data_IF_783582157738
#
_entry.id   IF_783582157738
#
_cell.length_a   1.000
_cell.length_b   1.000
_cell.length_c   1.000
_cell.angle_alpha   90.00
_cell.angle_beta   90.00
_cell.angle_gamma   90.00
#
_symmetry.space_group_name_H-M   'P 1'
#
loop_
_entity.id
_entity.type
_entity.pdbx_description
1 polymer ?
#
# COMPACT_ATOMS: atom_id res chain seq x y z
N UNK A 1 5.37 -56.82 30.71
CA UNK A 1 5.80 -55.91 29.09
C UNK A 1 5.03 -55.23 28.09
N UNK A 2 5.84 -54.06 28.13
CA UNK A 2 5.81 -53.03 26.95
C UNK A 2 4.53 -52.37 26.61
N UNK A 3 4.36 -51.54 27.09
CA UNK A 3 3.14 -50.26 26.16
C UNK A 3 3.24 -50.28 24.90
N UNK A 4 1.68 -50.61 24.40
CA UNK A 4 1.72 -49.47 23.09
C UNK A 4 0.21 -48.51 23.51
N UNK A 5 0.70 -47.39 23.90
CA UNK A 5 -0.25 -45.91 22.89
C UNK A 5 -0.56 -45.99 21.64
N UNK A 6 -1.29 -46.59 20.75
CA UNK A 6 -1.41 -46.07 19.77
C UNK A 6 -2.31 -44.71 19.38
N UNK A 7 -1.86 -43.82 20.07
CA UNK A 7 -2.38 -41.87 20.07
C UNK A 7 -1.48 -41.70 18.42
N UNK A 8 -2.04 -41.61 17.63
CA UNK A 8 -1.32 -40.71 16.30
C UNK A 8 -2.80 -39.87 15.88
N UNK A 9 -2.58 -38.89 16.42
CA UNK A 9 -3.31 -37.95 15.73
C UNK A 9 -2.43 -36.87 14.19
N UNK A 10 -3.04 -37.30 13.19
CA UNK A 10 -3.13 -37.20 12.08
C UNK A 10 -3.53 -35.53 12.57
N UNK A 11 -2.70 -34.71 12.61
CA UNK A 11 -2.94 -32.93 12.85
C UNK A 11 -1.94 -32.95 11.09
N UNK A 12 -2.70 -32.94 10.43
CA UNK A 12 -2.78 -31.74 8.94
C UNK A 12 -1.69 -31.08 9.10
N UNK A 13 -0.53 -31.11 8.54
CA UNK A 13 0.37 -30.49 8.55
C UNK A 13 0.45 -29.31 6.71
N UNK A 14 -0.60 -28.47 7.17
CA UNK A 14 -1.00 -27.45 6.53
C UNK A 14 0.03 -26.63 6.85
N UNK A 15 0.81 -26.83 6.50
CA UNK A 15 2.22 -25.23 6.27
C UNK A 15 1.54 -24.41 4.82
N UNK A 16 0.10 -23.81 5.50
CA UNK A 16 0.27 -22.21 5.08
C UNK A 16 1.60 -21.72 4.48
N UNK A 17 2.04 -21.97 3.49
CA UNK A 17 2.81 -21.23 3.14
C UNK A 17 2.13 -19.78 2.57
N UNK A 18 1.99 -18.91 3.91
CA UNK A 18 1.59 -17.56 3.74
C UNK A 18 2.26 -17.10 2.96
N UNK A 19 1.78 -16.88 1.60
CA UNK A 19 2.67 -15.55 0.47
C UNK A 19 2.68 -14.66 0.97
N UNK A 20 3.89 -13.98 1.26
CA UNK A 20 4.36 -12.76 1.60
C UNK A 20 3.83 -12.05 1.11
N UNK A 21 3.60 -11.24 1.98
CA UNK A 21 2.94 -9.71 1.64
C UNK A 21 3.65 -8.91 0.58
N UNK A 22 2.98 -8.61 -0.46
CA UNK A 22 4.39 -8.13 -1.54
C UNK A 22 4.39 -6.17 -1.48
N UNK A 23 3.47 -5.50 -0.01
CA UNK A 23 3.86 -4.23 -0.31
C UNK A 23 4.57 -3.99 1.17
N UNK A 24 5.73 -3.12 1.41
CA UNK A 24 6.78 -2.91 1.95
C UNK A 24 6.22 -1.96 3.02
N UNK A 25 6.07 -2.22 4.68
CA UNK A 25 5.29 -1.29 5.63
C UNK A 25 3.82 -1.04 5.23
N UNK A 26 3.22 -2.05 4.82
CA UNK A 26 1.48 -1.75 5.04
C UNK A 26 0.95 -1.53 6.01
N UNK A 27 1.21 -1.46 7.53
CA UNK A 27 0.80 -0.94 9.04
C UNK A 27 1.52 0.41 9.36
N UNK A 28 2.50 0.92 8.29
CA UNK A 28 3.20 2.13 9.04
C UNK A 28 4.11 2.36 10.28
N UNK A 29 4.22 0.72 10.56
CA UNK A 29 4.91 0.29 11.79
C UNK A 29 6.40 1.20 11.72
N UNK A 30 6.86 0.97 10.42
CA UNK A 30 8.47 1.41 10.29
C UNK A 30 8.58 2.93 10.36
N UNK A 31 8.80 3.72 11.11
CA UNK A 31 8.98 5.06 10.88
C UNK A 31 10.58 6.23 10.86
N UNK A 32 11.14 6.67 10.05
CA UNK A 32 11.97 7.04 10.48
C UNK A 32 12.07 8.57 11.57
N UNK A 33 13.38 8.56 11.71
CA UNK A 33 13.51 9.57 13.08
C UNK A 33 13.28 10.90 12.75
N UNK A 34 12.00 11.58 13.80
CA UNK A 34 11.51 12.63 13.53
C UNK A 34 12.83 13.87 13.15
N UNK A 35 13.34 14.43 11.50
CA UNK A 35 13.79 15.88 11.34
C UNK A 35 13.22 16.97 12.07
N UNK A 36 13.91 17.69 12.91
CA UNK A 36 13.44 19.12 12.98
C UNK A 36 12.72 19.92 12.61
N UNK A 37 12.45 20.21 11.35
CA UNK A 37 11.97 21.21 10.56
C UNK A 37 10.64 20.99 10.09
N UNK A 38 9.55 22.42 10.12
CA UNK A 38 8.18 22.27 9.77
C UNK A 38 7.42 21.55 8.70
N UNK A 39 8.64 20.95 7.89
CA UNK A 39 8.51 19.89 6.50
C UNK A 39 7.70 18.67 7.40
N UNK A 40 6.80 18.62 7.60
CA UNK A 40 5.83 17.29 8.38
C UNK A 40 5.62 16.20 7.51
N UNK A 41 6.06 16.14 6.47
CA UNK A 41 5.30 15.37 5.42
C UNK A 41 6.43 14.57 4.56
N UNK A 42 7.29 14.75 3.91
CA UNK A 42 8.55 14.29 3.30
C UNK A 42 9.31 12.84 3.74
N UNK A 43 9.39 12.87 5.33
CA UNK A 43 10.17 11.63 5.84
C UNK A 43 10.12 11.15 7.08
N UNK A 44 8.73 10.88 7.26
CA UNK A 44 8.50 9.96 8.17
C UNK A 44 7.95 8.75 8.03
N UNK A 45 7.73 8.05 6.98
CA UNK A 45 7.69 6.62 6.97
C UNK A 45 9.13 6.02 6.36
N UNK A 46 9.39 4.90 6.98
CA UNK A 46 10.55 4.56 6.43
C UNK A 46 10.32 3.29 5.59
N UNK A 47 10.80 2.60 4.53
CA UNK A 47 10.94 1.43 4.21
C UNK A 47 9.20 0.83 3.54
N UNK A 48 9.36 1.76 2.17
CA UNK A 48 8.01 1.37 1.60
C UNK A 48 7.16 2.38 1.21
N UNK A 49 6.87 3.41 1.55
CA UNK A 49 5.75 4.43 0.97
C UNK A 49 6.53 5.74 0.71
N UNK A 50 6.60 6.23 -0.28
CA UNK A 50 7.51 7.29 -0.74
C UNK A 50 6.54 8.56 -1.65
N UNK A 51 6.72 9.98 -1.44
CA UNK A 51 6.24 11.13 -1.73
C UNK A 51 6.53 11.07 -2.81
N UNK A 52 6.35 11.34 -4.43
CA UNK A 52 6.31 12.11 -5.16
C UNK A 52 7.64 10.84 -5.94
N UNK A 53 8.20 10.88 -6.51
CA UNK A 53 8.55 10.17 -7.83
C UNK A 53 9.47 8.60 -7.73
N UNK A 54 8.41 7.61 -7.41
CA UNK A 54 9.69 6.11 -6.99
C UNK A 54 10.89 6.58 -7.62
N UNK A 55 11.44 5.36 -7.25
CA UNK A 55 12.71 5.23 -7.41
C UNK A 55 12.78 4.94 -9.17
N UNK A 56 12.34 5.33 -10.04
CA UNK A 56 12.55 5.52 -11.51
C UNK A 56 11.91 6.61 -12.07
N UNK A 57 12.46 7.70 -12.50
CA UNK A 57 12.26 8.49 -13.62
C UNK A 57 10.70 9.09 -13.69
N UNK A 58 10.53 10.72 -14.00
CA UNK A 58 10.23 11.77 -14.51
C UNK A 58 8.58 11.02 -14.52
N UNK A 59 7.36 11.32 -13.98
CA UNK A 59 6.27 11.49 -13.38
C UNK A 59 5.59 12.01 -14.73
N UNK A 60 4.96 11.21 -15.45
CA UNK A 60 4.17 12.01 -16.17
C UNK A 60 3.30 13.60 -15.51
N UNK A 61 3.50 14.46 -16.26
CA UNK A 61 3.13 16.03 -15.92
C UNK A 61 1.51 15.87 -15.70
N UNK A 62 0.93 15.35 -16.44
CA UNK A 62 -0.62 15.18 -16.18
C UNK A 62 -0.69 14.83 -14.44
N UNK A 63 -0.10 14.21 -13.88
CA UNK A 63 -0.12 13.78 -12.79
C UNK A 63 0.12 14.28 -11.61
N UNK A 64 0.99 15.12 -11.47
CA UNK A 64 1.70 16.26 -10.88
C UNK A 64 1.26 17.28 -11.12
N UNK A 65 -0.45 17.20 -11.38
CA UNK A 65 -1.31 18.12 -12.02
C UNK A 65 -1.22 18.93 -10.69
N UNK A 66 -0.35 20.19 -10.38
CA UNK A 66 -0.65 21.00 -9.19
C UNK A 66 0.11 20.45 -7.91
N UNK A 67 0.76 21.13 -7.22
CA UNK A 67 0.88 21.16 -6.20
C UNK A 67 0.03 21.42 -4.96
N UNK A 68 -0.87 20.15 -5.37
CA UNK A 68 -2.19 19.76 -3.85
C UNK A 68 -1.16 19.92 -2.72
N UNK A 69 -1.88 21.04 -1.66
CA UNK A 69 -1.26 20.90 0.04
C UNK A 69 -2.14 19.55 0.28
N UNK A 70 -1.39 18.24 0.21
CA UNK A 70 -1.45 16.98 1.14
C UNK A 70 -0.85 17.83 2.12
N UNK A 71 -1.67 17.45 3.30
CA UNK A 71 -0.79 16.92 4.61
C UNK A 71 -1.22 15.64 5.30
N UNK A 72 0.23 14.61 5.06
CA UNK A 72 0.15 14.00 5.65
C UNK A 72 1.23 13.34 7.13
N UNK A 73 0.42 12.37 7.51
CA UNK A 73 1.22 12.32 8.90
C UNK A 73 1.29 10.92 9.14
N UNK A 74 2.00 9.91 9.97
CA UNK A 74 2.04 9.07 10.68
C UNK A 74 1.32 9.74 11.89
N UNK A 75 -0.07 8.73 12.24
CA UNK A 75 -0.41 8.87 13.18
C UNK A 75 -0.43 7.75 14.25
N UNK A 76 0.18 8.31 15.64
CA UNK A 76 0.91 7.04 16.86
C UNK A 76 0.04 7.27 17.67
N UNK A 77 -0.66 6.12 18.61
CA UNK A 77 -1.35 6.26 19.43
C UNK A 77 -0.60 7.01 20.49
N UNK A 78 -0.94 7.80 21.27
CA UNK A 78 -0.32 8.20 22.25
C UNK A 78 0.53 9.85 21.85
N UNK A 79 1.06 9.91 20.87
CA UNK A 79 1.22 11.01 20.47
C UNK A 79 0.17 12.10 20.24
N UNK A 80 0.55 13.47 20.32
CA UNK A 80 -0.47 14.75 19.74
C UNK A 80 -1.56 14.29 20.27
N UNK A 81 -2.42 14.23 21.60
CA UNK A 81 -3.68 13.45 22.10
C UNK A 81 -4.45 12.68 20.98
N UNK A 82 -3.57 11.94 20.03
CA UNK A 82 -4.33 10.78 19.28
C UNK A 82 -4.95 9.32 20.39
N UNK A 83 -5.95 9.24 19.88
CA UNK A 83 -6.79 8.25 20.76
C UNK A 83 -6.58 6.97 19.53
N UNK A 84 -6.76 5.58 20.28
CA UNK A 84 -7.09 4.14 19.73
C UNK A 84 -7.80 4.04 18.42
N UNK A 85 -8.69 5.48 18.64
CA UNK A 85 -9.83 5.10 17.19
C UNK A 85 -8.86 5.37 16.13
N UNK A 86 -7.91 6.00 15.73
CA UNK A 86 -7.63 6.30 14.47
C UNK A 86 -6.26 5.27 14.57
N UNK A 87 -6.13 4.04 14.64
CA UNK A 87 -5.14 3.11 14.04
C UNK A 87 -5.82 1.91 14.38
N UNK A 88 -5.75 0.90 13.47
CA UNK A 88 -6.41 -0.36 13.80
C UNK A 88 -5.74 -1.74 14.18
N UNK A 89 -4.08 -1.76 13.96
CA UNK A 89 -2.94 -2.14 14.03
C UNK A 89 -1.91 -2.30 14.79
N UNK A 90 -0.96 -2.25 15.57
CA UNK A 90 0.22 -1.68 16.13
C UNK A 90 -0.33 -0.63 16.93
N UNK A 91 0.55 0.36 16.70
CA UNK A 91 0.75 1.82 17.06
C UNK A 91 0.51 3.06 16.20
N UNK A 92 0.45 2.79 14.70
CA UNK A 92 0.99 3.46 13.94
C UNK A 92 -0.37 3.40 12.65
N UNK A 93 -0.98 4.53 12.36
CA UNK A 93 -1.82 4.23 10.86
C UNK A 93 -1.24 5.89 10.37
N UNK A 94 -1.61 5.56 8.60
CA UNK A 94 -1.23 6.86 7.97
C UNK A 94 -2.81 7.57 7.52
N UNK A 95 -2.55 8.82 8.05
CA UNK A 95 -3.70 9.98 7.71
C UNK A 95 -3.27 10.83 6.41
N UNK A 96 -4.02 11.01 5.66
CA UNK A 96 -3.92 11.97 4.50
C UNK A 96 -5.36 13.24 4.87
N UNK A 97 -4.46 14.28 4.27
CA UNK A 97 -5.55 15.37 4.57
C UNK A 97 -5.50 16.29 3.24
N UNK A 98 -6.36 16.47 2.09
CA UNK A 98 -5.71 17.14 0.87
C UNK A 98 -6.57 17.36 -0.27
N UNK A 99 -6.40 17.62 -1.32
CA UNK A 99 -6.53 17.45 -2.93
C UNK A 99 -5.63 16.62 -3.55
N UNK A 100 -5.71 16.26 -4.53
CA UNK A 100 -5.20 14.74 -5.70
C UNK A 100 -3.67 14.87 -5.10
N UNK A 101 -3.36 13.83 -4.39
CA UNK A 101 -2.39 13.25 -3.76
C UNK A 101 -1.96 11.68 -4.85
N UNK A 102 -0.77 11.30 -4.67
CA UNK A 102 -0.63 9.93 -4.87
C UNK A 102 0.77 9.58 -3.60
N UNK A 103 0.42 8.67 -3.02
CA UNK A 103 1.89 8.56 -2.63
C UNK A 103 2.07 6.68 -3.55
N UNK A 104 3.54 5.97 -3.23
CA UNK A 104 3.92 4.89 -3.82
C UNK A 104 4.66 4.09 -3.20
N UNK A 105 4.26 2.35 -3.46
CA UNK A 105 5.23 1.72 -2.59
C UNK A 105 6.22 1.16 -3.32
N UNK A 106 7.55 1.26 -2.87
CA UNK A 106 8.62 0.96 -3.09
C UNK A 106 9.29 -0.06 -3.61
N UNK A 107 7.99 -1.48 -3.39
CA UNK A 107 8.35 -2.90 -3.88
C UNK A 107 7.94 -2.86 -5.35
N UNK A 108 8.46 -3.33 -5.99
CA UNK A 108 8.61 -3.47 -7.51
C UNK A 108 7.75 -4.98 -7.77
N UNK A 109 6.14 -4.80 -8.10
CA UNK A 109 5.49 -6.19 -8.37
C UNK A 109 6.25 -6.31 -9.40
N UNK A 110 5.83 -7.68 -9.99
CA UNK A 110 5.49 -8.29 -11.61
C UNK A 110 3.72 -8.57 -11.71
N UNK A 111 3.20 -8.55 -13.18
CA UNK A 111 2.20 -8.51 -13.71
C UNK A 111 1.59 -9.76 -12.98
N UNK A 112 0.37 -9.85 -12.19
CA UNK A 112 -0.28 -10.95 -12.08
C UNK A 112 -1.76 -10.65 -11.35
N UNK A 113 -2.16 -11.51 -10.71
CA UNK A 113 -3.41 -11.59 -9.68
C UNK A 113 -2.66 -11.36 -8.41
N UNK A 114 -3.75 -10.57 -7.24
CA UNK A 114 -3.56 -10.34 -6.06
C UNK A 114 -4.51 -9.87 -5.44
N UNK A 115 -4.46 -10.21 -4.09
CA UNK A 115 -5.50 -10.09 -2.82
C UNK A 115 -5.06 -8.70 -2.39
N UNK A 116 -5.63 -7.74 -2.72
CA UNK A 116 -5.76 -6.37 -2.15
C UNK A 116 -6.38 -6.53 -0.68
N UNK A 117 -5.67 -6.09 0.26
CA UNK A 117 -6.52 -6.12 1.51
C UNK A 117 -6.34 -4.57 2.60
N UNK A 118 -6.96 -4.04 2.47
CA UNK A 118 -6.82 -2.73 3.60
C UNK A 118 -7.62 -2.03 4.41
N UNK A 119 -7.92 -1.62 5.43
CA UNK A 119 -8.44 -0.45 5.93
C UNK A 119 -8.48 0.71 5.83
N UNK A 120 -10.04 1.07 6.17
CA UNK A 120 -9.50 2.80 5.58
C UNK A 120 -10.91 3.86 6.79
N UNK A 121 -10.76 4.53 7.39
CA UNK A 121 -11.32 5.75 7.42
C UNK A 121 -11.55 7.01 7.57
N UNK A 122 -12.59 7.66 7.61
CA UNK A 122 -12.72 9.04 7.34
C UNK A 122 -13.51 9.65 6.31
N UNK A 123 -13.12 10.84 4.95
CA UNK A 123 -13.83 11.45 4.08
C UNK A 123 -13.17 11.28 2.98
N UNK A 124 -14.38 11.19 1.33
CA UNK A 124 -13.36 11.85 0.73
C UNK A 124 -13.19 9.95 0.00
N UNK A 125 -12.65 10.18 -1.21
CA UNK A 125 -12.47 9.17 -2.21
C UNK A 125 -10.98 8.62 -2.18
N UNK A 126 -10.89 7.48 -1.96
CA UNK A 126 -9.33 6.68 -1.90
C UNK A 126 -9.21 5.84 -2.78
N UNK A 127 -8.46 6.09 -3.96
CA UNK A 127 -8.30 4.88 -5.47
C UNK A 127 -6.64 4.34 -4.73
N UNK A 128 -6.69 3.06 -4.95
CA UNK A 128 -5.49 2.17 -5.24
C UNK A 128 -5.06 2.09 -7.08
N UNK A 129 -4.01 2.06 -7.26
CA UNK A 129 -3.56 2.10 -8.47
C UNK A 129 -2.06 1.57 -9.08
N UNK A 130 -2.27 0.85 -10.21
CA UNK A 130 -0.99 0.10 -10.50
C UNK A 130 -0.21 1.23 -11.28
N UNK A 131 0.88 1.37 -11.52
CA UNK A 131 2.28 1.97 -12.26
C UNK A 131 2.84 1.24 -13.09
N UNK A 132 2.25 0.79 -14.59
CA UNK A 132 2.97 -0.28 -15.29
C UNK A 132 3.92 0.33 -15.98
N UNK A 133 5.06 -0.32 -15.88
CA UNK A 133 6.31 -0.29 -16.81
C UNK A 133 6.54 -1.44 -18.13
N UNK A 134 7.36 -0.93 -18.97
CA UNK A 134 8.01 -2.18 -19.75
C UNK A 134 9.48 -1.31 -20.09
N UNK A 135 10.31 -2.21 -20.36
CA UNK A 135 11.63 -1.95 -20.96
C UNK A 135 12.15 -2.31 -22.39
N UNK A 136 12.18 -1.62 -23.24
CA UNK A 136 12.08 -1.68 -24.57
C UNK A 136 13.31 -2.18 -25.08
N UNK A 137 13.72 -2.64 -26.43
CA UNK A 137 14.50 -3.53 -26.85
C UNK A 137 16.17 -3.34 -26.28
N UNK A 138 15.85 -1.75 -26.22
CA UNK A 138 17.09 -0.55 -26.21
C UNK A 138 17.58 -0.76 -24.42
N UNK A 139 16.78 -1.81 -23.40
CA UNK A 139 16.66 -1.49 -22.39
C UNK A 139 16.17 -0.01 -21.28
N UNK A 140 15.48 0.63 -22.41
CA UNK A 140 15.01 2.34 -21.92
C UNK A 140 13.20 1.85 -21.22
N UNK A 141 13.23 1.93 -20.19
CA UNK A 141 12.01 2.30 -19.29
C UNK A 141 11.51 3.05 -19.88
N UNK A 142 9.79 2.58 -20.09
CA UNK A 142 8.61 3.27 -20.42
C UNK A 142 7.71 2.91 -19.22
N UNK A 143 6.75 3.71 -19.09
CA UNK A 143 5.70 4.40 -18.24
C UNK A 143 4.19 4.20 -19.01
N UNK A 144 3.92 3.25 -18.46
CA UNK A 144 1.96 3.41 -19.61
C UNK A 144 1.22 3.86 -18.73
N UNK A 145 1.50 4.58 -17.83
CA UNK A 145 0.46 5.59 -16.73
C UNK A 145 -0.21 4.64 -15.86
N UNK A 146 -0.76 5.31 -14.94
CA UNK A 146 -1.55 4.80 -13.84
C UNK A 146 -2.97 3.85 -14.22
N UNK A 147 -3.30 3.05 -13.78
CA UNK A 147 -4.65 2.43 -13.96
C UNK A 147 -4.97 2.03 -12.70
N UNK A 148 -6.63 2.16 -12.50
CA UNK A 148 -7.35 2.39 -11.00
C UNK A 148 -7.51 1.06 -10.79
N UNK A 149 -7.39 0.08 -9.70
CA UNK A 149 -7.77 -1.03 -9.31
C UNK A 149 -8.80 -1.16 -9.00
N UNK A 150 -8.63 -0.21 -7.45
CA UNK A 150 -10.01 -0.45 -6.44
C UNK A 150 -10.16 1.37 -6.48
N UNK A 151 -11.37 1.71 -6.27
CA UNK A 151 -11.88 3.25 -5.67
C UNK A 151 -12.45 2.58 -4.27
N UNK A 152 -12.59 3.61 -2.88
CA UNK A 152 -13.40 3.04 -2.40
C UNK A 152 -14.17 4.76 -1.50
N UNK A 153 -15.12 4.92 -1.45
CA UNK A 153 -15.90 6.21 -0.13
C UNK A 153 -15.20 5.94 1.32
N UNK A 154 -14.60 6.56 1.34
CA UNK A 154 -14.06 6.68 3.31
C UNK A 154 -15.84 6.72 3.84
N UNK A 155 -15.49 6.35 5.48
CA UNK A 155 -17.02 6.50 6.04
C UNK A 155 -16.49 6.87 7.48
N UNK A 156 -17.00 7.21 8.16
CA UNK A 156 -16.40 8.02 9.56
C UNK A 156 -16.36 6.67 10.31
N UNK A 157 -16.16 5.55 9.91
CA UNK A 157 -16.14 4.09 10.64
C UNK A 157 -14.83 3.63 10.13
N UNK A 158 -14.43 2.77 11.12
CA UNK A 158 -13.13 2.16 9.87
C UNK A 158 -14.29 0.92 9.23
N UNK A 159 -13.36 1.03 8.12
CA UNK A 159 -14.27 -0.39 6.55
C UNK A 159 -12.70 -0.71 6.44
N UNK A 160 -13.50 -2.21 5.95
CA UNK A 160 -12.46 -2.96 5.48
C UNK A 160 -12.89 -3.02 3.68
N UNK A 161 -11.88 -3.06 2.75
CA UNK A 161 -11.54 -3.83 2.06
C UNK A 161 -10.83 -4.78 1.65
N UNK A 162 -11.24 -5.65 0.56
CA UNK A 162 -10.59 -6.93 0.58
C UNK A 162 -11.19 -7.62 -0.98
N UNK A 163 -10.30 -8.05 -1.45
CA UNK A 163 -10.43 -8.30 -3.04
C UNK A 163 -9.42 -8.28 -3.96
N UNK A 164 -10.31 -9.56 -5.46
CA UNK A 164 -9.02 -9.61 -6.07
C UNK A 164 -8.73 -8.23 -7.11
N UNK A 165 -7.39 -8.65 -7.41
CA UNK A 165 -6.90 -7.07 -8.56
C UNK A 165 -6.26 -7.62 -9.42
N UNK A 166 -6.12 -7.31 -10.75
CA UNK A 166 -5.34 -7.69 -11.53
C UNK A 166 -3.95 -6.60 -11.62
N UNK A 167 -3.15 -6.78 -11.83
CA UNK A 167 -2.08 -5.86 -11.88
C UNK A 167 -1.15 -6.07 -13.28
N UNK A 168 -1.04 -5.17 -14.41
CA UNK A 168 -0.07 -5.51 -15.45
C UNK A 168 -0.53 -6.74 -16.08
N UNK A 169 -1.44 -7.49 -15.86
CA UNK A 169 -1.62 -8.75 -17.16
C UNK A 169 -2.44 -8.47 -18.27
N UNK A 170 -3.15 -7.37 -18.47
CA UNK A 170 -4.06 -6.72 -19.26
C UNK A 170 -2.96 -6.55 -20.77
N UNK A 171 -1.47 -6.19 -20.54
CA UNK A 171 -0.41 -5.55 -21.27
C UNK A 171 0.51 -6.67 -21.18
N UNK A 172 0.97 -8.24 -22.52
CA UNK A 172 2.14 -8.81 -22.17
C UNK A 172 3.38 -7.95 -22.14
N UNK A 173 3.60 -6.49 -22.84
CA UNK A 173 4.65 -5.93 -22.42
C UNK A 173 5.54 -5.49 -20.98
N UNK A 174 4.09 -5.82 -20.53
CA UNK A 174 4.38 -4.99 -19.02
C UNK A 174 5.35 -6.09 -17.73
N UNK A 175 6.20 -5.82 -17.39
CA UNK A 175 7.41 -6.56 -16.87
C UNK A 175 7.64 -6.32 -15.84
N UNK A 176 7.04 -5.31 -15.34
CA UNK A 176 6.96 -4.62 -13.64
C UNK A 176 5.73 -3.59 -13.23
N UNK A 177 5.02 -3.16 -12.05
CA UNK A 177 4.47 -2.74 -11.61
C UNK A 177 5.03 -1.81 -10.29
N UNK A 178 4.09 -0.85 -9.65
CA UNK A 178 4.72 -0.20 -8.63
C UNK A 178 2.57 0.23 -8.32
N UNK A 179 2.97 -0.36 -6.88
CA UNK A 179 1.61 0.27 -6.40
C UNK A 179 1.63 1.56 -5.59
N UNK A 180 -0.03 2.40 -6.19
CA UNK A 180 -0.11 3.83 -5.39
C UNK A 180 -1.07 3.78 -4.87
N UNK A 181 -1.50 4.46 -3.70
CA UNK A 181 -2.76 5.08 -3.36
C UNK A 181 -2.68 7.06 -3.27
N UNK A 182 -3.82 6.87 -4.19
CA UNK A 182 -4.23 8.51 -4.48
C UNK A 182 -5.31 8.59 -3.92
N UNK A 183 -5.62 10.30 -3.56
CA UNK A 183 -7.19 10.72 -3.21
C UNK A 183 -6.69 11.99 -3.61
N UNK A 184 -8.20 12.27 -3.44
CA UNK A 184 -8.73 13.49 -4.09
C UNK A 184 -10.36 14.27 -2.99
N UNK A 185 -9.80 15.51 -2.24
CA UNK A 185 -10.31 15.78 -1.79
C UNK A 185 -10.79 14.69 -0.46
N UNK A 186 -9.64 14.66 0.52
CA UNK A 186 -9.36 13.35 1.59
C UNK A 186 -9.36 14.15 2.74
N UNK A 187 -9.87 13.55 4.14
CA UNK A 187 -9.63 13.23 4.83
C UNK A 187 -9.60 12.14 5.42
N UNK A 188 -8.43 11.12 5.44
CA UNK A 188 -8.50 9.77 5.23
C UNK A 188 -7.34 9.10 6.12
N UNK A 189 -7.65 8.26 6.73
CA UNK A 189 -6.90 7.22 7.67
C UNK A 189 -6.79 6.14 6.69
N UNK A 190 -5.51 5.27 6.82
CA UNK A 190 -5.38 3.75 6.47
C UNK A 190 -4.52 3.45 7.15
N UNK A 191 -4.80 2.16 7.14
CA UNK A 191 -3.52 0.83 7.48
C UNK A 191 -3.98 -0.41 7.09
N UNK A 192 -3.11 -1.37 7.30
CA UNK A 192 -2.81 -3.02 7.36
C UNK A 192 -3.30 -3.09 6.05
N UNK A 193 -2.79 -2.06 5.33
CA UNK A 193 -2.08 -2.52 3.72
C UNK A 193 -1.58 -4.15 3.53
N UNK A 194 -2.36 -4.90 2.68
CA UNK A 194 -1.60 -5.92 2.25
C UNK A 194 -1.98 -6.29 1.05
N UNK A 195 -1.37 -6.72 -0.48
CA UNK A 195 -1.11 -7.27 -0.97
C UNK A 195 -0.49 -8.59 -1.50
N UNK A 196 -1.30 -10.01 -1.49
CA UNK A 196 -0.65 -11.17 -1.08
C UNK A 196 -1.07 -11.96 -3.26
N UNK A 197 -0.20 -12.28 -3.47
CA UNK A 197 -0.03 -12.93 -4.94
C UNK A 197 -1.07 -13.96 -4.97
N UNK A 198 -1.95 -13.92 -5.80
CA UNK A 198 -3.14 -15.56 -6.14
C UNK A 198 -2.69 -15.62 -6.92
N UNK A 199 -1.87 -16.01 -8.54
CA UNK A 199 -1.62 -16.59 -9.34
C UNK A 199 0.11 -15.55 -9.68
N UNK A 200 1.02 -16.43 -9.97
CA UNK A 200 1.93 -15.70 -9.97
C UNK A 200 2.33 -16.55 -11.34
N UNK A 201 2.64 -16.41 -12.55
CA UNK A 201 2.95 -17.52 -13.48
C UNK A 201 4.36 -17.31 -13.42
#
# INVERSE_FOLDING_TARGET
MKKLLTGLAIVAAGVLCAQENAIANGSFEQIAKKQKSDSYIMGQVRGGWDFGKGPIAKFPESWVTNHGKIKSRVVTIGENGEEKENVTDGKNSMHFVGERFAIYNSKRLRPGKYKLSFKYKGSGRLTFASYNYYDDAKKKTHNLGPRPLVSVLAKDQWQTYSGEVTIGKWNPTINRSLIAINGNRVDVYIDEISLIPVDVD
#
